data_IF_634175680233
#
_entry.id   IF_634175680233
#
_cell.length_a   1.000
_cell.length_b   1.000
_cell.length_c   1.000
_cell.angle_alpha   90.00
_cell.angle_beta   90.00
_cell.angle_gamma   90.00
#
_symmetry.space_group_name_H-M   'P 1'
#
loop_
_entity.id
_entity.type
_entity.pdbx_description
1 polymer ?
#
# COMPACT_ATOMS: atom_id res chain seq x y z
N UNK A 1 6.81 31.47 -15.84
CA UNK A 1 5.73 32.62 -15.18
C UNK A 1 5.04 32.02 -14.46
N UNK A 2 3.99 33.14 -14.06
CA UNK A 2 2.75 32.86 -13.43
C UNK A 2 1.11 33.15 -14.20
N UNK A 3 0.63 32.16 -13.98
CA UNK A 3 -1.11 32.39 -14.73
C UNK A 3 -2.42 32.21 -14.14
N UNK A 4 -3.33 32.65 -14.30
CA UNK A 4 -4.91 31.82 -13.46
C UNK A 4 -4.88 31.34 -13.28
N UNK A 5 -5.60 30.55 -12.93
CA UNK A 5 -6.45 29.05 -12.59
C UNK A 5 -7.35 29.06 -14.10
N UNK A 6 -8.34 30.15 -13.86
CA UNK A 6 -9.14 30.66 -14.97
C UNK A 6 -8.60 30.40 -16.76
N UNK A 7 -7.14 31.26 -16.58
CA UNK A 7 -6.30 30.89 -17.64
C UNK A 7 -5.88 29.31 -18.15
N UNK A 8 -5.25 28.64 -17.06
CA UNK A 8 -4.97 27.38 -17.48
C UNK A 8 -5.93 26.26 -17.38
N UNK A 9 -7.40 26.87 -17.20
CA UNK A 9 -8.36 25.86 -17.34
C UNK A 9 -8.85 25.93 -18.67
N UNK A 10 -8.70 27.39 -19.34
CA UNK A 10 -9.36 27.70 -20.74
C UNK A 10 -7.87 27.51 -21.79
N UNK A 11 -6.62 27.46 -21.29
CA UNK A 11 -5.81 27.07 -22.36
C UNK A 11 -4.59 26.17 -21.85
N UNK A 12 -5.00 25.23 -21.55
CA UNK A 12 -4.07 23.83 -21.01
C UNK A 12 -3.36 23.24 -21.54
N UNK A 13 -3.48 23.17 -22.80
CA UNK A 13 -2.63 22.79 -23.83
C UNK A 13 -1.70 23.56 -24.47
N UNK A 14 -2.13 25.27 -24.54
CA UNK A 14 -0.93 25.98 -24.92
C UNK A 14 0.28 25.81 -23.21
N UNK A 15 -0.78 25.77 -22.23
CA UNK A 15 1.13 26.39 -20.88
C UNK A 15 1.73 24.40 -20.94
N UNK A 16 0.55 23.50 -21.40
CA UNK A 16 1.27 22.12 -21.08
C UNK A 16 3.34 22.34 -22.48
N UNK A 17 2.94 22.58 -23.61
CA UNK A 17 3.79 23.33 -24.48
C UNK A 17 4.80 24.41 -23.77
N UNK A 18 4.60 25.39 -22.79
CA UNK A 18 5.10 26.40 -22.22
C UNK A 18 6.26 25.75 -21.56
N UNK A 19 5.63 24.58 -20.55
CA UNK A 19 5.75 23.75 -19.48
C UNK A 19 7.25 22.91 -20.11
N UNK A 20 7.56 23.06 -21.46
CA UNK A 20 8.87 22.23 -21.79
C UNK A 20 10.11 22.92 -21.50
N UNK A 21 9.89 24.18 -21.28
CA UNK A 21 10.57 25.58 -21.27
C UNK A 21 11.11 26.07 -20.35
N UNK A 22 9.70 26.25 -19.19
CA UNK A 22 9.89 27.16 -17.65
C UNK A 22 8.70 26.38 -17.48
N UNK A 23 8.87 26.23 -15.48
CA UNK A 23 8.09 26.50 -14.47
C UNK A 23 6.83 27.14 -14.50
N UNK A 24 5.48 27.01 -14.59
CA UNK A 24 3.84 27.54 -14.42
C UNK A 24 3.56 27.94 -13.30
N UNK A 25 3.61 28.80 -12.50
CA UNK A 25 3.04 28.83 -11.22
C UNK A 25 1.67 29.31 -11.73
N UNK A 26 0.64 28.54 -10.99
CA UNK A 26 -0.61 28.48 -11.30
C UNK A 26 -1.19 29.67 -9.83
N UNK A 27 -1.98 30.85 -9.76
CA UNK A 27 -2.89 31.28 -9.10
C UNK A 27 -4.44 31.32 -9.15
N UNK A 28 -4.47 31.77 -7.99
CA UNK A 28 -6.30 31.57 -7.77
C UNK A 28 -6.64 32.53 -6.44
N UNK A 29 -6.99 33.79 -6.81
CA UNK A 29 -7.31 34.62 -5.38
C UNK A 29 -6.04 35.39 -4.93
N UNK A 30 -5.01 35.72 -5.90
CA UNK A 30 -3.34 36.40 -5.34
C UNK A 30 -2.86 35.31 -4.76
N UNK A 31 -3.33 33.99 -4.56
CA UNK A 31 -2.10 33.05 -3.90
C UNK A 31 -1.99 32.02 -4.98
N UNK A 32 -0.34 31.68 -4.95
CA UNK A 32 -0.18 30.55 -5.64
C UNK A 32 -1.01 29.23 -5.16
N UNK A 33 -1.38 28.28 -6.18
CA UNK A 33 -2.11 27.03 -5.70
C UNK A 33 -1.47 25.77 -5.86
N UNK A 34 -0.78 26.12 -7.51
CA UNK A 34 -0.07 25.08 -8.13
C UNK A 34 1.05 25.26 -9.00
N UNK A 35 1.99 24.43 -9.28
CA UNK A 35 2.72 24.47 -10.54
C UNK A 35 2.82 23.04 -11.21
N UNK A 36 3.06 23.79 -12.48
CA UNK A 36 3.21 22.98 -13.67
C UNK A 36 4.47 22.99 -14.55
N UNK A 37 4.90 21.51 -14.61
CA UNK A 37 6.94 21.63 -14.82
C UNK A 37 6.50 20.55 -15.84
N UNK A 38 7.39 20.69 -16.86
CA UNK A 38 8.05 19.64 -17.57
C UNK A 38 8.46 18.33 -16.72
N UNK A 39 7.48 17.15 -17.15
CA UNK A 39 8.05 15.97 -16.82
C UNK A 39 8.95 15.40 -17.65
N UNK A 40 10.22 14.96 -17.40
CA UNK A 40 11.31 14.50 -17.54
C UNK A 40 11.41 12.85 -16.85
N UNK A 41 11.16 11.45 -17.61
CA UNK A 41 11.39 10.55 -17.40
C UNK A 41 12.98 10.75 -17.03
N UNK A 42 13.04 9.67 -16.50
CA UNK A 42 14.66 9.58 -15.75
C UNK A 42 15.22 8.01 -16.17
N UNK A 43 15.88 8.69 -16.88
CA UNK A 43 16.91 7.10 -17.53
C UNK A 43 17.73 6.97 -16.26
N UNK A 44 17.74 5.73 -16.03
CA UNK A 44 18.82 4.58 -15.14
C UNK A 44 18.31 4.15 -14.19
N UNK A 45 18.63 2.37 -14.47
CA UNK A 45 18.74 1.35 -13.50
C UNK A 45 19.99 1.93 -12.25
N UNK A 46 19.67 1.60 -11.13
CA UNK A 46 20.69 1.60 -9.70
C UNK A 46 21.59 2.37 -9.16
N UNK A 47 21.26 3.50 -8.32
CA UNK A 47 22.02 3.16 -6.54
C UNK A 47 21.35 4.35 -6.39
N UNK A 48 20.80 4.18 -4.95
CA UNK A 48 21.28 5.05 -3.70
C UNK A 48 21.25 6.63 -4.10
N UNK A 49 20.24 7.54 -3.74
CA UNK A 49 20.14 8.87 -2.83
C UNK A 49 18.69 9.04 -3.12
N UNK A 50 18.03 9.36 -1.90
CA UNK A 50 16.56 9.63 -2.37
C UNK A 50 16.42 10.58 -2.80
N UNK A 51 15.50 10.50 -3.82
CA UNK A 51 14.51 12.07 -3.91
C UNK A 51 13.65 11.99 -3.05
N UNK A 52 13.55 13.41 -1.97
CA UNK A 52 12.91 13.48 -1.33
C UNK A 52 11.66 14.50 -1.95
N UNK A 53 10.20 13.57 -1.74
CA UNK A 53 9.07 14.33 -2.69
C UNK A 53 9.13 15.66 -1.47
N UNK A 54 8.58 16.69 -1.53
CA UNK A 54 8.32 18.10 -0.96
C UNK A 54 7.48 17.54 -0.01
N UNK A 55 7.64 17.99 1.11
CA UNK A 55 7.10 17.20 2.75
C UNK A 55 5.64 18.45 2.29
N UNK A 56 4.84 17.41 2.26
CA UNK A 56 3.40 17.73 2.82
C UNK A 56 3.27 17.47 4.16
N UNK A 57 3.32 18.56 5.21
CA UNK A 57 3.63 18.58 6.64
C UNK A 57 2.83 17.11 7.78
N UNK A 58 3.83 16.24 7.78
CA UNK A 58 3.34 14.89 8.09
C UNK A 58 2.42 15.44 9.25
N UNK A 59 1.31 14.56 8.84
CA UNK A 59 0.21 14.60 9.87
C UNK A 59 0.07 13.65 10.80
N UNK A 60 -0.76 13.85 11.81
CA UNK A 60 -1.33 13.12 12.94
C UNK A 60 -2.12 12.16 12.90
N UNK A 61 -2.39 11.36 13.57
CA UNK A 61 -3.57 10.31 13.68
C UNK A 61 -5.33 11.00 13.59
N UNK A 62 -5.11 12.15 14.58
CA UNK A 62 -6.10 12.81 14.55
C UNK A 62 -6.42 13.46 13.40
N UNK A 63 -5.37 14.27 12.71
CA UNK A 63 -5.41 14.77 11.94
C UNK A 63 -5.91 14.04 10.46
N UNK A 64 -5.59 12.61 10.45
CA UNK A 64 -5.92 11.70 9.37
C UNK A 64 -7.17 11.21 9.44
N UNK A 65 -7.74 11.48 10.71
CA UNK A 65 -9.03 10.98 11.06
C UNK A 65 -10.35 12.13 10.50
N UNK A 66 -9.82 13.27 11.09
CA UNK A 66 -10.62 14.56 10.48
C UNK A 66 -10.54 14.39 8.86
N UNK A 67 -9.46 13.74 8.20
CA UNK A 67 -9.37 13.68 6.80
C UNK A 67 -10.13 12.90 6.23
N UNK A 68 -10.08 11.70 6.89
CA UNK A 68 -10.88 10.62 6.44
C UNK A 68 -12.81 10.50 6.33
N UNK A 69 -13.02 11.10 7.86
CA UNK A 69 -14.22 11.77 7.61
C UNK A 69 -15.16 12.84 7.08
N UNK A 70 -13.74 13.91 6.23
CA UNK A 70 -14.04 14.89 5.71
C UNK A 70 -13.90 14.65 4.31
N UNK A 71 -14.23 13.21 3.84
CA UNK A 71 -13.87 12.99 1.96
C UNK A 71 -14.22 11.59 2.16
N UNK A 72 -14.81 11.16 1.27
CA UNK A 72 -15.03 10.05 0.66
C UNK A 72 -14.06 9.05 -0.01
N UNK A 73 -13.13 9.17 -0.31
CA UNK A 73 -12.04 8.77 -0.79
C UNK A 73 -10.98 8.01 0.24
N UNK A 74 -10.66 6.76 -0.13
CA UNK A 74 -9.27 6.02 0.82
C UNK A 74 -7.97 6.62 1.09
N UNK A 75 -7.80 6.11 1.87
CA UNK A 75 -6.03 6.77 2.52
C UNK A 75 -5.84 5.99 3.31
N UNK A 76 -4.41 6.04 3.39
CA UNK A 76 -3.71 5.11 4.22
C UNK A 76 -2.55 6.31 4.53
N UNK A 77 -1.99 5.91 5.74
CA UNK A 77 -0.86 7.32 6.55
C UNK A 77 0.00 6.45 7.11
N UNK A 78 1.28 6.25 6.81
CA UNK A 78 2.28 5.45 6.93
C UNK A 78 3.59 6.83 7.05
N UNK A 79 4.07 6.79 8.79
CA UNK A 79 4.99 7.53 9.13
C UNK A 79 4.07 9.01 9.06
N UNK A 80 3.16 9.29 8.93
CA UNK A 80 2.45 10.70 8.54
C UNK A 80 2.66 11.36 7.69
N UNK A 81 2.83 10.29 6.53
CA UNK A 81 2.64 10.47 5.11
C UNK A 81 1.46 10.00 4.55
N UNK A 82 0.47 11.22 3.70
CA UNK A 82 -0.77 10.44 3.79
C UNK A 82 -0.74 9.79 2.07
N UNK A 83 -1.28 8.62 1.78
CA UNK A 83 -1.27 7.92 0.62
C UNK A 83 -3.04 8.14 -0.29
N UNK A 84 -3.15 8.72 -1.38
CA UNK A 84 -4.50 8.31 -1.51
C UNK A 84 -4.88 6.73 -1.96
N UNK A 85 -5.49 5.76 -2.06
CA UNK A 85 -5.79 4.85 -2.36
C UNK A 85 -6.60 4.69 -3.69
N UNK A 86 -6.13 3.96 -4.53
CA UNK A 86 -7.17 4.29 -6.06
C UNK A 86 -8.23 3.29 -5.91
N UNK A 87 -9.01 3.31 -6.60
CA UNK A 87 -10.03 1.73 -7.01
C UNK A 87 -9.31 0.53 -7.51
N UNK A 88 -9.31 -0.15 -6.98
CA UNK A 88 -8.79 -1.90 -7.28
C UNK A 88 -9.25 -2.12 -8.63
N UNK A 89 -8.75 -2.62 -9.72
CA UNK A 89 -8.89 -3.21 -10.82
C UNK A 89 -9.79 -4.33 -10.84
N UNK A 90 -11.11 -4.39 -11.88
CA UNK A 90 -11.19 -6.14 -11.41
C UNK A 90 -10.39 -7.55 -11.57
N UNK A 91 -8.97 -7.18 -12.45
CA UNK A 91 -8.17 -8.45 -12.10
C UNK A 91 -7.08 -8.11 -10.83
N UNK A 92 -7.73 -7.59 -10.40
CA UNK A 92 -6.75 -7.33 -8.94
C UNK A 92 -7.94 -7.83 -7.71
N UNK A 93 -9.31 -7.59 -8.43
CA UNK A 93 -10.28 -8.34 -7.02
C UNK A 93 -10.27 -9.70 -7.50
N UNK A 94 -9.89 -9.93 -8.47
CA UNK A 94 -10.37 -11.47 -8.81
C UNK A 94 -9.56 -12.16 -8.34
N UNK A 95 -7.57 -11.56 -8.24
CA UNK A 95 -6.77 -12.33 -7.58
C UNK A 95 -7.04 -12.45 -6.11
N UNK A 96 -7.67 -11.23 -5.16
CA UNK A 96 -7.31 -10.88 -4.02
C UNK A 96 -8.70 -11.83 -3.84
N UNK A 97 -9.58 -12.08 -4.75
CA UNK A 97 -10.76 -13.12 -4.23
C UNK A 97 -10.61 -14.86 -4.13
N UNK A 98 -9.42 -15.09 -5.06
CA UNK A 98 -9.08 -16.48 -5.00
C UNK A 98 -8.07 -16.82 -3.87
N UNK A 99 -7.15 -15.82 -3.51
CA UNK A 99 -6.61 -15.96 -1.94
C UNK A 99 -7.54 -15.93 -1.39
N UNK A 100 -8.34 -14.73 -0.73
CA UNK A 100 -9.55 -14.73 -0.11
C UNK A 100 -10.02 -16.17 0.31
N UNK A 101 -10.85 -16.84 -0.66
CA UNK A 101 -11.56 -17.94 -0.81
C UNK A 101 -10.50 -19.25 -0.17
N UNK A 102 -9.48 -19.17 -0.50
CA UNK A 102 -8.22 -20.41 -0.12
C UNK A 102 -8.59 -19.98 1.66
N UNK A 103 -7.97 -19.37 1.70
CA UNK A 103 -7.68 -18.65 2.93
C UNK A 103 -8.92 -18.89 4.21
N UNK A 104 -10.22 -18.44 3.17
CA UNK A 104 -11.66 -18.34 4.34
C UNK A 104 -11.93 -20.03 4.53
N UNK A 105 -11.36 -21.03 3.73
CA UNK A 105 -11.75 -22.14 3.84
C UNK A 105 -10.42 -22.69 5.14
N UNK A 106 -9.31 -22.37 5.16
CA UNK A 106 -8.31 -23.17 5.84
C UNK A 106 -8.58 -22.38 6.99
N UNK A 107 -9.09 -20.99 7.22
CA UNK A 107 -8.87 -20.62 8.96
C UNK A 107 -10.43 -20.88 9.41
N UNK A 108 -11.34 -21.37 8.46
CA UNK A 108 -12.69 -21.42 8.75
C UNK A 108 -12.91 -21.97 10.47
N UNK A 109 -11.68 -23.19 10.78
CA UNK A 109 -11.81 -23.90 11.61
C UNK A 109 -10.77 -23.88 12.78
N UNK A 110 -10.02 -22.32 12.62
CA UNK A 110 -9.45 -22.11 13.48
C UNK A 110 -9.59 -20.73 14.43
N UNK A 111 -8.58 -20.47 15.12
CA UNK A 111 -8.99 -19.32 16.10
C UNK A 111 -8.59 -17.94 15.27
N UNK A 112 -7.78 -18.43 14.04
CA UNK A 112 -7.45 -17.20 13.21
C UNK A 112 -8.53 -16.63 12.51
N UNK A 113 -8.69 -15.11 11.71
CA UNK A 113 -9.25 -15.17 10.55
C UNK A 113 -8.93 -14.35 9.77
N UNK A 114 -9.22 -14.14 8.58
CA UNK A 114 -8.75 -13.97 6.81
C UNK A 114 -9.95 -13.22 7.18
N UNK A 115 -9.58 -11.53 6.60
CA UNK A 115 -10.14 -10.41 6.34
C UNK A 115 -9.45 -9.94 4.88
N UNK A 116 -10.38 -9.07 3.64
CA UNK A 116 -10.06 -8.49 3.02
C UNK A 116 -10.53 -6.49 3.21
N UNK A 117 -9.95 -6.22 1.91
CA UNK A 117 -9.87 -4.31 2.50
C UNK A 117 -11.18 -4.51 2.23
N UNK A 118 -12.02 -3.05 2.36
CA UNK A 118 -11.59 -2.47 2.86
C UNK A 118 -11.47 -2.38 4.57
N UNK A 119 -10.52 -2.53 5.35
CA UNK A 119 -10.18 -2.36 6.54
C UNK A 119 -9.19 -1.73 7.37
N UNK A 120 -9.48 -0.88 8.15
CA UNK A 120 -8.52 -0.10 8.50
C UNK A 120 -7.27 -0.38 9.36
N UNK A 121 -5.95 -0.95 9.02
CA UNK A 121 -5.29 -1.57 10.28
C UNK A 121 -4.38 -0.37 10.92
N UNK A 122 -4.78 -0.66 12.22
CA UNK A 122 -3.25 0.53 13.05
C UNK A 122 -2.34 0.05 13.51
N UNK A 123 -1.33 0.22 13.65
CA UNK A 123 0.25 -0.21 13.32
C UNK A 123 0.87 0.39 13.95
N UNK A 124 1.80 -0.07 14.73
CA UNK A 124 2.98 0.52 15.25
C UNK A 124 4.35 0.18 14.62
N UNK A 125 4.92 0.66 14.43
CA UNK A 125 6.50 0.65 13.56
C UNK A 125 7.62 2.15 13.65
N UNK A 126 7.73 2.72 14.38
CA UNK A 126 8.08 3.87 14.28
C UNK A 126 8.38 4.81 15.88
N UNK A 127 7.03 4.59 16.33
CA UNK A 127 7.70 5.74 17.52
C UNK A 127 7.48 4.40 18.76
N UNK A 128 8.09 5.23 19.82
CA UNK A 128 8.34 4.67 21.30
C UNK A 128 6.86 4.08 21.57
N UNK A 129 6.09 4.62 21.78
CA UNK A 129 4.49 4.36 21.93
C UNK A 129 3.58 3.99 21.05
N UNK A 130 2.46 2.87 21.05
CA UNK A 130 1.53 2.70 19.80
C UNK A 130 0.63 4.38 19.58
N UNK A 131 0.59 4.79 21.06
CA UNK A 131 -0.53 5.87 20.53
C UNK A 131 0.15 7.16 19.83
N UNK A 132 1.54 7.29 20.12
CA UNK A 132 2.30 8.29 19.18
C UNK A 132 2.40 7.50 17.64
N UNK A 133 2.15 6.31 17.04
CA UNK A 133 3.18 6.06 16.01
C UNK A 133 1.11 6.24 14.87
N UNK A 134 1.51 6.98 13.94
CA UNK A 134 0.14 7.50 13.28
C UNK A 134 -0.19 6.41 12.38
N UNK A 135 0.34 4.95 11.71
CA UNK A 135 0.19 4.34 10.71
C UNK A 135 -1.14 3.73 10.70
N UNK A 136 -1.56 3.79 9.62
CA UNK A 136 -2.82 3.12 9.34
C UNK A 136 -2.56 2.68 7.82
N UNK A 137 -2.62 1.40 7.93
CA UNK A 137 -2.90 0.74 6.15
C UNK A 137 -4.47 -0.03 6.24
N UNK A 138 -4.47 -0.25 4.81
CA UNK A 138 -5.86 -1.29 4.28
C UNK A 138 -5.01 -2.00 2.96
N UNK A 139 -4.48 -2.83 3.75
CA UNK A 139 -3.89 -4.03 3.07
C UNK A 139 -4.96 -5.35 2.63
N UNK A 140 -4.91 -5.51 1.00
CA UNK A 140 -5.52 -6.46 0.59
C UNK A 140 -6.13 -7.87 1.32
N UNK A 141 -5.37 -7.99 1.97
CA UNK A 141 -5.94 -9.76 2.66
C UNK A 141 -5.24 -9.49 4.20
N UNK A 142 -5.36 -9.63 5.07
CA UNK A 142 -4.95 -10.17 6.28
C UNK A 142 -4.97 -10.72 7.06
N UNK A 143 -4.45 -11.75 7.80
CA UNK A 143 -4.78 -12.50 9.05
C UNK A 143 -4.76 -12.45 10.41
N UNK A 144 -5.52 -12.50 11.16
CA UNK A 144 -5.21 -11.90 12.68
C UNK A 144 -5.80 -13.38 13.64
N UNK A 145 -5.02 -13.35 14.65
CA UNK A 145 -5.26 -14.26 15.60
C UNK A 145 -5.75 -14.19 16.69
N UNK A 146 -6.29 -12.60 17.43
CA UNK A 146 -6.24 -12.23 18.34
C UNK A 146 -7.00 -11.04 17.81
N UNK A 147 -8.82 -11.83 18.18
CA UNK A 147 -9.92 -11.03 17.53
C UNK A 147 -10.24 -10.33 18.54
N UNK A 148 -9.39 -10.35 19.66
CA UNK A 148 -9.81 -9.77 20.78
C UNK A 148 -9.31 -7.92 20.76
N UNK A 149 -8.37 -7.85 20.13
CA UNK A 149 -8.04 -6.55 19.29
C UNK A 149 -8.67 -5.67 18.52
N UNK A 150 -9.84 -6.66 18.26
CA UNK A 150 -11.22 -5.61 17.08
C UNK A 150 -11.52 -4.72 18.13
N UNK A 151 -11.94 -3.35 17.68
CA UNK A 151 -12.34 -2.65 18.48
C UNK A 151 -13.25 -1.59 17.41
N UNK A 152 -14.39 -1.09 17.86
CA UNK A 152 -14.96 -0.36 16.80
C UNK A 152 -15.25 -0.34 15.23
N UNK A 153 -15.44 -1.76 14.94
CA UNK A 153 -15.09 -1.97 13.35
C UNK A 153 -13.34 -1.52 12.96
N UNK A 154 -12.47 -1.45 14.01
CA UNK A 154 -10.81 -1.17 13.66
C UNK A 154 -10.33 -2.31 14.02
N UNK A 155 -9.06 -3.03 13.95
CA UNK A 155 -7.79 -3.86 14.25
C UNK A 155 -6.63 -2.84 14.56
N UNK A 156 -6.88 -2.82 15.80
CA UNK A 156 -5.78 -2.41 16.65
C UNK A 156 -4.74 -3.31 17.38
N UNK A 157 -3.79 -4.05 15.95
CA UNK A 157 -3.17 -4.65 16.57
C UNK A 157 -1.73 -5.04 15.24
N UNK A 158 -1.44 -6.41 15.55
CA UNK A 158 -0.31 -6.51 14.65
C UNK A 158 -0.78 -8.28 13.76
N UNK A 159 -1.12 -7.82 12.39
CA UNK A 159 -1.71 -8.77 11.49
C UNK A 159 -0.85 -9.84 11.91
N UNK A 160 -1.41 -11.09 11.87
CA UNK A 160 0.22 -12.27 11.73
C UNK A 160 0.80 -12.44 10.55
N UNK A 161 0.00 -12.58 9.36
CA UNK A 161 0.32 -12.37 7.98
C UNK A 161 -0.68 -11.44 7.04
N UNK A 162 0.12 -10.65 6.14
CA UNK A 162 -0.42 -9.88 5.61
C UNK A 162 -0.49 -10.27 3.72
N UNK A 163 -0.75 -9.75 2.90
CA UNK A 163 -0.86 -9.99 1.55
C UNK A 163 -0.98 -8.61 0.69
N UNK A 164 -0.49 -8.18 0.01
CA UNK A 164 -0.64 -6.70 -1.02
C UNK A 164 -0.78 -7.60 -2.10
N UNK A 165 -1.77 -7.31 -3.33
CA UNK A 165 -1.53 -7.36 -4.58
C UNK A 165 -1.37 -6.29 -5.09
N UNK A 166 -0.22 -7.09 -5.97
CA UNK A 166 0.60 -5.41 -6.88
C UNK A 166 -0.24 -4.74 -7.65
N UNK A 167 -0.68 -3.66 -8.01
CA UNK A 167 -1.31 -3.05 -9.68
C UNK A 167 0.21 -1.86 -10.17
N UNK A 168 0.17 -2.21 -11.34
CA UNK A 168 1.05 -1.59 -12.09
C UNK A 168 1.31 -0.14 -12.01
N UNK A 169 0.33 0.55 -10.98
CA UNK A 169 0.19 1.62 -10.23
C UNK A 169 1.73 2.01 -9.48
N UNK A 170 1.97 1.04 -8.18
CA UNK A 170 2.29 1.00 -7.17
C UNK A 170 3.57 0.08 -6.49
N UNK A 171 4.12 -0.28 -8.08
CA UNK A 171 5.56 -1.31 -7.88
C UNK A 171 6.91 -1.42 -6.95
N UNK A 172 7.44 -0.16 -6.36
CA UNK A 172 8.00 0.44 -6.48
C UNK A 172 8.36 0.78 -5.02
N UNK A 173 7.99 2.40 -5.17
CA UNK A 173 8.43 2.63 -3.16
C UNK A 173 7.67 2.52 -2.64
N UNK A 174 6.36 2.17 -3.18
CA UNK A 174 5.39 1.25 -2.23
C UNK A 174 5.59 0.47 -1.01
N UNK A 175 5.63 -0.66 -1.75
CA UNK A 175 6.05 -1.69 -1.45
C UNK A 175 7.03 -1.54 -0.43
N UNK A 176 8.67 -1.08 -0.96
CA UNK A 176 9.68 -0.90 -0.12
C UNK A 176 9.11 0.07 1.62
N UNK A 177 8.59 0.84 1.54
CA UNK A 177 7.71 1.51 2.72
C UNK A 177 6.88 0.42 3.62
N UNK A 178 6.50 0.02 2.77
CA UNK A 178 4.85 -0.83 3.37
C UNK A 178 5.95 -2.09 3.94
N UNK A 179 7.00 -2.58 3.31
CA UNK A 179 7.87 -3.63 3.87
C UNK A 179 8.78 -3.49 5.26
N UNK A 180 9.07 -2.34 5.14
CA UNK A 180 9.63 -1.72 5.82
C UNK A 180 8.67 -1.60 7.52
N UNK A 181 7.53 -1.05 7.25
CA UNK A 181 5.98 -0.70 8.32
C UNK A 181 6.02 -2.06 8.76
N UNK A 182 5.75 -2.74 8.26
CA UNK A 182 5.51 -4.18 8.31
C UNK A 182 6.04 -5.30 9.18
N UNK A 183 7.62 -5.13 8.28
CA UNK A 183 8.83 -5.88 9.37
C UNK A 183 8.95 -4.73 11.01
N UNK A 184 9.06 -3.66 10.74
CA UNK A 184 8.87 -2.96 12.14
C UNK A 184 7.57 -3.30 12.94
N UNK A 185 6.73 -3.10 12.33
CA UNK A 185 5.25 -3.82 13.13
C UNK A 185 5.10 -5.00 13.77
N UNK A 186 6.63 -5.96 13.65
CA UNK A 186 6.42 -7.42 13.90
C UNK A 186 5.32 -7.85 13.16
N UNK A 187 4.74 -7.55 12.06
CA UNK A 187 3.97 -8.89 11.21
C UNK A 187 4.91 -9.87 10.88
N UNK A 188 4.13 -11.24 11.08
CA UNK A 188 4.84 -12.59 10.87
C UNK A 188 5.08 -13.07 9.32
N UNK A 189 4.17 -12.48 8.69
CA UNK A 189 4.49 -13.29 7.46
C UNK A 189 3.92 -11.88 6.44
N UNK A 190 4.60 -12.21 5.28
CA UNK A 190 3.90 -10.78 4.27
C UNK A 190 4.10 -10.65 2.93
N UNK A 191 3.28 -11.53 2.09
CA UNK A 191 3.11 -11.95 0.61
C UNK A 191 2.97 -10.48 0.11
N UNK A 192 3.81 -10.11 -1.35
CA UNK A 192 3.67 -9.82 -2.23
C UNK A 192 3.24 -10.36 -3.47
N UNK A 193 2.01 -9.80 -4.06
CA UNK A 193 1.54 -10.88 -5.45
C UNK A 193 1.73 -9.76 -6.50
N UNK A 194 2.73 -10.37 -7.41
CA UNK A 194 2.60 -9.47 -8.64
C UNK A 194 1.65 -10.12 -9.81
N UNK A 195 0.92 -9.29 -10.14
CA UNK A 195 -0.31 -10.00 -11.05
C UNK A 195 0.37 -9.71 -12.88
N UNK A 196 1.40 -9.06 -12.82
CA UNK A 196 1.71 -9.06 -14.27
C UNK A 196 2.81 -10.17 -14.63
N UNK A 197 3.89 -10.44 -13.29
CA UNK A 197 4.94 -11.67 -13.48
C UNK A 197 4.40 -13.08 -13.22
N UNK A 198 3.66 -12.70 -12.36
CA UNK A 198 2.56 -14.25 -11.94
C UNK A 198 2.99 -15.08 -10.89
N UNK A 199 3.75 -14.15 -9.97
CA UNK A 199 4.85 -14.13 -9.18
C UNK A 199 4.46 -13.93 -7.75
N UNK A 200 4.74 -14.90 -6.33
CA UNK A 200 4.87 -14.11 -5.48
C UNK A 200 6.16 -14.21 -4.58
N UNK A 201 6.56 -13.12 -4.08
CA UNK A 201 7.30 -12.92 -3.29
C UNK A 201 7.00 -12.99 -1.55
N UNK A 202 7.16 -14.30 -0.46
CA UNK A 202 7.38 -14.06 0.46
C UNK A 202 8.60 -13.91 1.42
N UNK A 203 7.85 -13.20 2.60
CA UNK A 203 8.75 -12.54 3.57
C UNK A 203 8.24 -13.14 4.89
N UNK A 204 9.47 -14.06 5.48
CA UNK A 204 9.06 -14.31 6.87
C UNK A 204 9.49 -13.14 7.59
N UNK A 205 9.10 -13.10 9.05
CA UNK A 205 10.07 -12.00 9.94
C UNK A 205 10.20 -12.99 11.38
N UNK A 206 10.98 -12.87 12.06
CA UNK A 206 11.80 -13.23 13.76
C UNK A 206 10.80 -12.01 14.18
N UNK A 207 11.00 -12.45 15.65
CA UNK A 207 10.00 -11.66 16.57
C UNK A 207 11.22 -10.60 17.18
N UNK A 208 12.47 -10.61 16.78
CA UNK A 208 13.29 -9.36 16.59
C UNK A 208 12.96 -8.73 15.86
N UNK A 209 11.92 -8.50 14.85
CA UNK A 209 11.77 -8.05 13.63
C UNK A 209 13.17 -7.37 12.94
N UNK A 210 13.12 -8.94 12.33
CA UNK A 210 14.20 -8.82 11.10
C UNK A 210 13.60 -9.99 9.93
N UNK A 211 14.32 -9.67 9.20
CA UNK A 211 14.04 -10.90 8.07
C UNK A 211 14.47 -12.24 8.28
N UNK A 212 13.81 -13.24 8.47
CA UNK A 212 14.25 -14.29 8.28
C UNK A 212 14.26 -15.29 7.08
N UNK A 213 13.07 -15.03 6.27
CA UNK A 213 13.32 -15.36 4.62
C UNK A 213 13.34 -14.61 3.96
N UNK A 214 13.16 -14.87 2.77
CA UNK A 214 12.82 -14.75 1.48
C UNK A 214 12.98 -15.36 0.42
N UNK A 215 11.17 -15.85 0.12
CA UNK A 215 11.20 -16.70 -0.80
C UNK A 215 10.27 -16.79 -1.88
N UNK A 216 10.85 -16.03 -3.31
CA UNK A 216 10.38 -16.03 -4.89
C UNK A 216 10.03 -17.28 -5.12
N UNK A 217 8.35 -17.35 -5.52
CA UNK A 217 7.74 -18.71 -5.70
C UNK A 217 6.79 -18.36 -6.94
N UNK A 218 7.51 -18.77 -7.95
CA UNK A 218 6.87 -18.84 -9.60
C UNK A 218 5.15 -19.48 -10.31
N UNK A 219 4.65 -19.21 -11.30
CA UNK A 219 3.22 -19.55 -11.14
C UNK A 219 3.39 -21.31 -11.30
N UNK A 220 4.25 -21.93 -11.19
CA UNK A 220 4.32 -23.57 -11.28
C UNK A 220 4.41 -23.55 -9.91
N UNK A 221 4.99 -23.12 -8.93
CA UNK A 221 5.20 -23.40 -7.80
C UNK A 221 4.16 -23.46 -6.65
N UNK A 222 4.17 -24.01 -5.54
CA UNK A 222 3.26 -23.97 -4.44
C UNK A 222 3.69 -22.92 -3.41
N UNK A 223 3.40 -22.05 -2.81
CA UNK A 223 3.63 -21.10 -1.77
C UNK A 223 3.19 -21.97 -0.50
N UNK A 224 3.68 -21.87 0.50
CA UNK A 224 3.89 -22.66 1.62
C UNK A 224 4.25 -21.30 2.57
N UNK A 225 2.99 -21.08 3.58
CA UNK A 225 3.41 -20.36 5.38
C UNK A 225 3.99 -20.88 5.40
N UNK A 226 5.02 -19.72 6.53
CA UNK A 226 5.96 -20.02 7.50
C UNK A 226 5.08 -20.04 8.29
N UNK A 227 4.24 -19.03 8.92
CA UNK A 227 3.55 -19.14 10.36
C UNK A 227 2.35 -20.30 10.30
N UNK A 228 1.38 -20.60 9.28
CA UNK A 228 0.80 -21.76 9.41
C UNK A 228 1.11 -22.63 8.44
N UNK A 229 2.28 -23.80 8.97
CA UNK A 229 2.46 -24.91 8.10
C UNK A 229 1.94 -25.57 6.87
N UNK A 230 -0.03 -25.64 7.62
CA UNK A 230 -0.69 -26.31 6.46
C UNK A 230 -1.18 -25.56 5.43
N UNK A 231 -1.14 -24.09 5.72
CA UNK A 231 -1.30 -23.59 4.37
C UNK A 231 -0.49 -23.57 3.45
N UNK A 232 -1.20 -23.91 2.15
CA UNK A 232 -0.51 -23.89 0.94
C UNK A 232 -1.27 -24.07 -0.05
N UNK A 233 -0.81 -22.93 -1.04
CA UNK A 233 -1.53 -22.26 -2.19
C UNK A 233 -1.08 -22.92 -3.43
N UNK A 234 -1.32 -23.30 -4.34
CA UNK A 234 -0.52 -23.42 -6.23
C UNK A 234 -0.79 -22.13 -6.17
N UNK A 235 0.03 -21.23 -7.09
CA UNK A 235 0.41 -20.14 -7.51
C UNK A 235 -0.18 -19.96 -8.91
N UNK A 236 -0.41 -20.89 -9.54
CA UNK A 236 -0.80 -21.19 -10.36
C UNK A 236 -3.05 -20.34 -9.92
N UNK A 237 -3.02 -20.89 -9.04
CA UNK A 237 -4.45 -21.03 -8.16
C UNK A 237 -4.65 -19.28 -8.06
N UNK A 238 -3.97 -18.55 -7.57
CA UNK A 238 -3.93 -17.26 -7.18
C UNK A 238 -4.00 -16.10 -8.31
N UNK A 239 -3.60 -16.55 -9.87
CA UNK A 239 -4.12 -16.17 -11.00
C UNK A 239 -5.34 -17.10 -11.89
N UNK A 240 -5.83 -17.80 -11.37
CA UNK A 240 -6.94 -19.00 -12.22
C UNK A 240 -7.42 -18.05 -12.99
N UNK A 241 -8.47 -17.06 -12.35
CA UNK A 241 -9.37 -16.20 -13.04
C UNK A 241 -9.10 -14.85 -13.89
N UNK A 242 -7.37 -15.04 -14.14
CA UNK A 242 -7.14 -14.16 -14.63
C UNK A 242 -6.62 -14.24 -16.38
N UNK A 243 -7.25 -13.62 -17.35
CA UNK A 243 -6.48 -14.25 -18.67
C UNK A 243 -5.96 -13.18 -18.97
N UNK A 244 -4.45 -13.52 -19.73
CA UNK A 244 -3.30 -12.90 -20.47
C UNK A 244 -4.03 -11.99 -21.42
#
# INVERSE_FOLDING_TARGET
>A
MRVSSTDIQNAFGKYLALAEKEDIIVVKNGKCVARLSRYTEPDFYIHEEAKSYPSLQKITYEEYLALVESSDQRYELIDGDVYLLASPSFQHQVVVNEIAGSFYNFFKKTSCQSLTSPIDIRLFGFAAKFEEDPNVVQPDIVVVCDQEKVRDSKYEGVPTLIVEVLSPSTKGKDMAIKLQLYLKSGVSEYWLVDMEEKNVIQYAFTKDRDIDSVTACAEEDTIQSRVFADLQLPVSAIFAGITK
#
